data_IF_789452097098
#
_entry.id   IF_789452097098
#
_cell.length_a   1.000
_cell.length_b   1.000
_cell.length_c   1.000
_cell.angle_alpha   90.00
_cell.angle_beta   90.00
_cell.angle_gamma   90.00
#
_symmetry.space_group_name_H-M   'P 1'
#
loop_
_entity.id
_entity.type
_entity.pdbx_description
1 polymer ?
#
# COMPACT_ATOMS: atom_id res chain seq x y z
N UNK A 1 -54.15 67.11 -3.39
CA UNK A 1 -53.09 67.14 -2.99
C UNK A 1 -51.99 65.95 -3.15
N UNK A 2 -51.43 65.87 -4.40
CA UNK A 2 -50.55 64.58 -4.11
C UNK A 2 -49.96 64.32 -3.36
N UNK A 3 -50.03 63.63 -2.29
CA UNK A 3 -48.69 63.03 -1.26
C UNK A 3 -47.86 62.55 -1.94
N UNK A 4 -46.56 63.33 -1.62
CA UNK A 4 -45.22 63.01 -1.86
C UNK A 4 -44.69 61.49 -1.58
N UNK A 5 -44.72 60.88 -3.14
CA UNK A 5 -43.85 59.69 -2.88
C UNK A 5 -42.86 59.41 -2.21
N UNK A 6 -42.96 58.41 -0.93
CA UNK A 6 -41.34 58.16 -0.27
C UNK A 6 -40.73 57.69 -0.88
N UNK A 7 -39.11 58.26 -1.54
CA UNK A 7 -38.32 57.88 -2.03
C UNK A 7 -37.30 56.64 -1.48
N UNK A 8 -37.69 56.11 -0.47
CA UNK A 8 -37.02 54.55 -0.19
C UNK A 8 -38.22 53.81 -0.44
N UNK A 9 -39.26 53.78 -0.62
CA UNK A 9 -39.92 52.60 -1.09
C UNK A 9 -39.92 52.70 -2.65
N UNK A 10 -39.56 53.44 -3.77
CA UNK A 10 -38.73 53.60 -4.80
C UNK A 10 -37.51 52.44 -5.20
N UNK A 11 -37.22 53.08 -3.96
CA UNK A 11 -35.72 52.58 -4.00
C UNK A 11 -35.46 50.95 -3.32
N UNK A 12 -35.99 50.87 -2.66
CA UNK A 12 -36.53 49.15 -2.28
C UNK A 12 -37.00 48.37 -3.35
N UNK A 13 -38.19 49.03 -3.99
CA UNK A 13 -38.75 48.25 -5.21
C UNK A 13 -37.71 48.12 -6.45
N UNK A 14 -36.50 48.68 -6.62
CA UNK A 14 -35.72 48.88 -7.25
C UNK A 14 -35.04 47.64 -6.83
N UNK A 15 -34.35 48.12 -6.17
CA UNK A 15 -33.66 46.85 -5.46
C UNK A 15 -33.55 45.43 -5.35
N UNK A 16 -35.13 45.22 -5.10
CA UNK A 16 -35.61 43.76 -4.80
C UNK A 16 -36.33 43.52 -6.48
N UNK A 17 -36.29 44.28 -7.75
CA UNK A 17 -36.16 43.80 -8.96
C UNK A 17 -35.24 43.86 -9.42
N UNK A 18 -34.03 44.39 -8.63
CA UNK A 18 -32.63 44.01 -9.48
C UNK A 18 -31.70 42.81 -9.02
N UNK A 19 -32.30 42.12 -7.44
CA UNK A 19 -31.92 40.99 -7.21
C UNK A 19 -33.01 39.56 -7.51
N UNK A 20 -34.11 39.97 -7.77
CA UNK A 20 -35.07 39.20 -8.65
C UNK A 20 -34.44 38.61 -9.98
N UNK A 21 -33.99 40.15 -10.68
CA UNK A 21 -33.16 39.47 -11.80
C UNK A 21 -32.00 38.67 -12.04
N UNK A 22 -31.15 39.67 -10.96
CA UNK A 22 -29.49 38.49 -10.60
C UNK A 22 -29.99 37.18 -10.38
N UNK A 23 -31.09 36.71 -9.58
CA UNK A 23 -31.63 35.30 -9.05
C UNK A 23 -31.58 34.51 -10.22
N UNK A 24 -32.74 35.11 -10.99
CA UNK A 24 -32.79 34.48 -12.18
C UNK A 24 -31.58 34.14 -13.19
N UNK A 25 -31.36 35.29 -13.41
CA UNK A 25 -29.83 34.83 -14.32
C UNK A 25 -28.77 33.88 -13.78
N UNK A 26 -28.57 34.17 -12.47
CA UNK A 26 -27.83 33.05 -11.66
C UNK A 26 -28.64 31.29 -11.91
N UNK A 27 -30.14 31.29 -11.71
CA UNK A 27 -30.78 30.25 -11.80
C UNK A 27 -30.63 29.98 -13.54
N UNK A 28 -31.09 30.85 -13.92
CA UNK A 28 -30.51 30.21 -15.79
C UNK A 28 -29.62 29.82 -16.25
N UNK A 29 -28.33 30.50 -15.59
CA UNK A 29 -27.18 30.03 -15.69
C UNK A 29 -26.28 28.70 -15.23
N UNK A 30 -27.20 28.42 -13.80
CA UNK A 30 -26.76 27.09 -13.43
C UNK A 30 -27.75 26.25 -13.94
N UNK A 31 -28.77 26.15 -14.21
CA UNK A 31 -29.88 25.17 -15.48
C UNK A 31 -28.89 24.83 -16.35
N UNK A 32 -28.24 25.45 -16.80
CA UNK A 32 -27.45 25.93 -18.58
C UNK A 32 -26.47 24.97 -18.09
N UNK A 33 -25.33 24.87 -17.26
CA UNK A 33 -24.05 24.52 -16.60
C UNK A 33 -24.86 23.19 -16.57
N UNK A 34 -26.01 22.84 -15.30
CA UNK A 34 -26.33 21.17 -15.38
C UNK A 34 -26.56 20.43 -16.83
N UNK A 35 -27.46 20.91 -17.88
CA UNK A 35 -27.53 20.52 -19.07
C UNK A 35 -26.05 20.57 -19.69
N UNK A 36 -25.81 21.26 -19.71
CA UNK A 36 -24.19 21.15 -20.51
C UNK A 36 -23.13 19.84 -19.97
N UNK A 37 -23.19 19.70 -18.85
CA UNK A 37 -22.99 18.36 -17.92
C UNK A 37 -23.37 17.37 -18.21
N UNK A 38 -24.64 17.43 -18.70
CA UNK A 38 -25.78 16.15 -18.18
C UNK A 38 -25.30 15.56 -20.17
N UNK A 39 -25.68 16.20 -21.10
CA UNK A 39 -25.00 16.19 -22.31
C UNK A 39 -23.59 15.37 -22.78
N UNK A 40 -22.94 16.47 -21.54
CA UNK A 40 -21.04 15.76 -21.92
C UNK A 40 -21.40 14.44 -21.36
N UNK A 41 -22.12 13.77 -19.99
CA UNK A 41 -22.00 12.34 -19.54
C UNK A 41 -22.79 11.45 -20.46
N UNK A 42 -23.67 12.10 -21.18
CA UNK A 42 -24.44 11.15 -22.12
C UNK A 42 -23.60 10.99 -23.28
N UNK A 43 -23.10 11.63 -23.84
CA UNK A 43 -22.01 11.57 -25.14
C UNK A 43 -20.96 10.78 -24.17
N UNK A 44 -20.36 10.67 -23.25
CA UNK A 44 -19.04 10.05 -22.91
C UNK A 44 -19.66 8.59 -22.82
N UNK A 45 -20.83 8.40 -21.77
CA UNK A 45 -21.92 6.62 -22.01
C UNK A 45 -21.54 6.46 -23.25
N UNK A 46 -22.37 7.24 -24.35
CA UNK A 46 -22.51 6.85 -25.49
C UNK A 46 -20.73 5.81 -26.33
N UNK A 47 -20.20 7.29 -25.73
CA UNK A 47 -18.53 6.57 -26.33
C UNK A 47 -18.40 5.67 -25.99
N UNK A 48 -18.59 5.32 -24.23
CA UNK A 48 -18.14 3.64 -23.95
C UNK A 48 -18.77 2.86 -24.43
N UNK A 49 -19.99 2.88 -24.57
CA UNK A 49 -20.54 1.97 -24.93
C UNK A 49 -20.45 1.13 -26.57
N UNK A 50 -20.18 2.56 -27.34
CA UNK A 50 -19.72 1.85 -28.64
C UNK A 50 -17.67 1.11 -28.16
N UNK A 51 -17.16 1.82 -27.97
CA UNK A 51 -15.89 0.67 -27.57
C UNK A 51 -16.21 -0.28 -27.23
N UNK A 52 -16.87 -0.51 -26.40
CA UNK A 52 -17.14 -1.80 -25.89
C UNK A 52 -17.45 -2.81 -26.32
N UNK A 53 -19.30 -2.33 -26.78
CA UNK A 53 -19.43 -3.16 -28.27
C UNK A 53 -19.03 -3.46 -29.38
N UNK A 54 -17.99 -2.49 -30.31
CA UNK A 54 -17.29 -2.79 -31.14
C UNK A 54 -15.56 -3.81 -30.79
N UNK A 55 -15.18 -3.46 -29.36
CA UNK A 55 -14.40 -4.62 -29.13
C UNK A 55 -14.77 -6.05 -29.25
N UNK A 56 -15.87 -5.97 -28.27
CA UNK A 56 -16.56 -7.74 -28.40
C UNK A 56 -16.73 -7.72 -29.91
N UNK A 57 -17.76 -7.36 -30.86
CA UNK A 57 -18.00 -7.67 -32.07
C UNK A 57 -16.63 -7.87 -33.05
N UNK A 58 -15.63 -7.70 -32.40
CA UNK A 58 -14.35 -7.53 -33.37
C UNK A 58 -13.54 -9.21 -32.58
N UNK A 59 -13.92 -9.27 -31.32
CA UNK A 59 -13.54 -10.73 -30.18
C UNK A 59 -12.36 -9.98 -30.08
N UNK A 60 -12.33 -8.20 -29.56
CA UNK A 60 -10.78 -8.01 -29.13
C UNK A 60 -11.10 -7.85 -27.78
N UNK A 61 -11.46 -9.13 -26.80
CA UNK A 61 -11.75 -9.62 -25.53
C UNK A 61 -10.37 -9.97 -25.17
N UNK A 62 -10.33 -9.85 -22.94
CA UNK A 62 -9.63 -10.17 -22.69
C UNK A 62 -9.69 -11.79 -22.84
N UNK A 63 -10.24 -12.85 -23.50
CA UNK A 63 -10.29 -14.00 -23.69
C UNK A 63 -9.19 -14.14 -24.83
N UNK A 64 -9.23 -13.18 -25.89
CA UNK A 64 -8.43 -13.49 -27.11
C UNK A 64 -7.07 -12.96 -26.53
N UNK A 65 -6.85 -12.53 -25.37
CA UNK A 65 -5.58 -11.94 -24.84
C UNK A 65 -5.45 -10.26 -25.58
N UNK A 66 -6.65 -9.68 -25.28
CA UNK A 66 -6.62 -8.09 -25.67
C UNK A 66 -6.73 -7.96 -24.43
N UNK A 67 -6.37 -6.24 -24.16
CA UNK A 67 -6.37 -5.87 -22.73
C UNK A 67 -6.87 -3.80 -23.08
N UNK A 68 -7.76 -3.52 -22.13
CA UNK A 68 -8.61 -2.72 -22.32
C UNK A 68 -7.76 -1.69 -21.65
N UNK A 69 -7.31 -0.34 -22.51
CA UNK A 69 -6.70 0.91 -21.40
C UNK A 69 -5.23 0.77 -21.44
N UNK A 70 -4.65 0.04 -22.21
CA UNK A 70 -3.44 -0.18 -22.25
C UNK A 70 -2.20 1.10 -22.62
N UNK A 71 -1.19 2.11 -21.76
CA UNK A 71 -0.68 3.21 -21.79
C UNK A 71 0.82 2.44 -22.60
N UNK A 72 1.02 3.34 -23.44
CA UNK A 72 2.31 3.04 -23.70
C UNK A 72 3.28 4.87 -24.15
N UNK A 73 4.58 4.46 -23.54
CA UNK A 73 5.11 5.72 -23.32
C UNK A 73 6.10 6.15 -24.86
N UNK A 74 5.82 7.02 -25.11
CA UNK A 74 6.26 8.13 -26.33
C UNK A 74 7.04 9.16 -25.85
N UNK A 75 7.97 9.90 -26.98
CA UNK A 75 8.69 10.88 -26.55
C UNK A 75 7.46 12.18 -26.10
N UNK A 76 6.35 12.15 -26.69
CA UNK A 76 5.41 13.11 -26.66
C UNK A 76 4.23 12.69 -25.49
N UNK A 77 4.95 12.13 -24.61
CA UNK A 77 4.08 11.27 -23.60
C UNK A 77 3.80 10.37 -23.25
N UNK A 78 2.52 9.50 -22.46
CA UNK A 78 1.99 8.80 -22.18
C UNK A 78 0.61 8.36 -23.74
N UNK A 79 0.54 6.85 -24.48
CA UNK A 79 -0.34 6.98 -25.23
C UNK A 79 -1.52 5.74 -24.36
N UNK A 80 -2.49 6.24 -24.32
CA UNK A 80 -3.35 4.61 -23.73
C UNK A 80 -4.25 4.29 -24.80
N UNK A 81 -4.17 2.84 -25.20
CA UNK A 81 -4.49 2.60 -26.08
C UNK A 81 -6.27 2.05 -25.67
N UNK A 82 -7.00 2.01 -26.36
CA UNK A 82 -8.83 1.51 -26.49
C UNK A 82 -8.48 -0.23 -25.60
N UNK A 83 -8.25 -0.40 -26.84
CA UNK A 83 -7.36 -2.14 -26.56
C UNK A 83 -6.25 -2.19 -27.32
N UNK A 84 -5.61 -2.85 -26.78
CA UNK A 84 -4.14 -3.72 -27.29
C UNK A 84 -4.37 -4.65 -26.85
N UNK A 85 -3.06 -5.85 -27.52
CA UNK A 85 -2.76 -7.13 -27.83
C UNK A 85 -1.49 -6.88 -27.73
N UNK A 86 -0.85 -7.58 -26.44
CA UNK A 86 0.52 -7.67 -25.60
C UNK A 86 1.26 -9.30 -25.71
N UNK A 87 2.54 -9.43 -26.24
CA UNK A 87 3.15 -10.21 -27.03
C UNK A 87 3.82 -10.95 -25.71
N UNK A 88 4.43 -12.14 -25.83
CA UNK A 88 4.94 -12.92 -24.57
C UNK A 88 6.06 -12.25 -23.51
N UNK A 89 6.66 -11.02 -24.64
CA UNK A 89 7.79 -9.99 -24.52
C UNK A 89 7.12 -9.13 -23.74
N UNK A 90 5.95 -8.96 -23.36
CA UNK A 90 5.33 -7.29 -22.35
C UNK A 90 5.29 -6.69 -23.56
N UNK A 91 5.48 -6.57 -25.08
CA UNK A 91 5.78 -5.51 -25.95
C UNK A 91 4.29 -5.49 -26.90
N UNK A 92 3.62 -4.28 -27.10
CA UNK A 92 2.81 -4.23 -27.76
C UNK A 92 2.78 -5.04 -29.20
N UNK A 93 1.68 -5.34 -29.35
CA UNK A 93 1.71 -6.19 -30.67
C UNK A 93 1.04 -5.83 -31.43
N UNK A 94 -0.65 -5.53 -31.19
CA UNK A 94 -1.67 -5.00 -31.68
C UNK A 94 -2.24 -3.91 -31.24
N UNK A 95 -2.69 -3.20 -31.84
CA UNK A 95 -3.73 -1.83 -30.89
C UNK A 95 -4.86 -1.51 -31.73
N UNK A 96 -6.17 -0.97 -30.98
CA UNK A 96 -7.49 -0.24 -32.31
C UNK A 96 -7.08 0.98 -31.43
N UNK A 97 -8.11 1.74 -32.07
CA UNK A 97 -8.32 2.97 -31.46
C UNK A 97 -10.19 3.02 -32.15
N UNK A 98 -10.74 3.39 -31.10
CA UNK A 98 -12.03 3.87 -31.48
C UNK A 98 -12.60 5.13 -31.36
N UNK A 99 -13.68 5.92 -32.45
CA UNK A 99 -13.95 6.80 -32.33
C UNK A 99 -15.24 7.07 -33.09
N UNK A 100 -16.20 7.03 -32.03
CA UNK A 100 -17.74 7.73 -32.18
C UNK A 100 -17.99 8.78 -31.87
N UNK A 101 -17.58 9.83 -33.06
CA UNK A 101 -18.15 11.54 -32.57
C UNK A 101 -18.14 11.81 -34.21
N UNK A 102 -19.06 12.89 -34.11
CA UNK A 102 -19.57 13.18 -35.83
C UNK A 102 -18.50 14.08 -36.17
N UNK A 103 -17.17 14.72 -35.49
CA UNK A 103 -16.72 15.39 -36.10
C UNK A 103 -15.02 15.06 -35.00
N UNK A 104 -13.88 14.54 -35.70
CA UNK A 104 -12.94 14.81 -34.75
C UNK A 104 -11.80 15.69 -35.02
N UNK A 105 -11.64 16.44 -33.94
CA UNK A 105 -10.86 17.77 -34.29
C UNK A 105 -9.15 17.55 -34.22
N UNK A 106 -8.64 18.61 -34.36
CA UNK A 106 -6.90 18.57 -35.01
C UNK A 106 -5.98 18.83 -33.40
N UNK A 107 -7.16 18.88 -32.30
CA UNK A 107 -6.32 19.38 -30.85
C UNK A 107 -5.94 18.27 -29.81
N UNK A 108 -6.44 17.28 -30.50
CA UNK A 108 -6.75 15.62 -29.32
C UNK A 108 -6.01 14.59 -30.45
N UNK A 109 -6.70 14.46 -31.81
CA UNK A 109 -6.79 13.49 -32.85
C UNK A 109 -5.10 13.58 -33.60
N UNK A 110 -4.96 14.71 -33.85
CA UNK A 110 -3.47 14.74 -34.48
C UNK A 110 -2.28 14.51 -33.76
N UNK A 111 -2.42 14.62 -32.16
CA UNK A 111 -1.28 14.28 -31.57
C UNK A 111 -1.37 12.89 -31.31
N UNK A 112 -2.33 12.40 -30.46
CA UNK A 112 -2.66 10.51 -30.60
C UNK A 112 -1.71 10.20 -32.02
N UNK A 113 -1.98 10.69 -33.38
CA UNK A 113 -1.73 9.83 -34.75
C UNK A 113 -0.18 10.40 -34.37
N UNK A 114 0.44 11.05 -33.76
CA UNK A 114 1.95 10.98 -33.65
C UNK A 114 2.73 10.27 -32.81
N UNK A 115 2.10 10.24 -31.78
CA UNK A 115 2.37 8.83 -30.29
C UNK A 115 2.37 7.63 -31.50
N UNK A 116 0.85 7.26 -32.20
CA UNK A 116 1.53 6.44 -32.74
C UNK A 116 2.04 5.79 -33.67
N UNK A 117 2.32 7.18 -34.70
CA UNK A 117 4.01 6.80 -35.70
C UNK A 117 4.61 6.58 -34.69
N UNK A 118 5.24 7.05 -33.93
CA UNK A 118 6.44 6.78 -32.32
C UNK A 118 6.58 5.05 -32.79
N UNK A 119 5.58 4.57 -31.82
CA UNK A 119 5.45 3.19 -31.52
C UNK A 119 5.78 2.79 -32.68
N UNK A 120 5.25 2.64 -33.89
CA UNK A 120 5.10 2.03 -35.00
C UNK A 120 6.79 2.27 -35.69
N UNK A 121 6.91 3.13 -35.83
CA UNK A 121 8.67 3.50 -36.25
C UNK A 121 8.94 2.37 -34.58
N UNK A 122 9.37 2.29 -33.30
CA UNK A 122 10.52 1.79 -32.50
C UNK A 122 9.86 0.17 -32.41
N UNK A 123 8.69 0.10 -32.87
CA UNK A 123 8.18 -1.39 -32.70
C UNK A 123 8.00 -1.85 -33.72
N UNK A 124 8.79 -2.77 -34.67
CA UNK A 124 8.61 -3.14 -35.99
C UNK A 124 7.33 -4.05 -36.24
N UNK A 125 7.05 -4.82 -35.14
CA UNK A 125 6.20 -5.64 -34.87
C UNK A 125 4.83 -5.59 -34.59
N UNK A 126 4.50 -3.98 -34.09
CA UNK A 126 3.78 -3.39 -33.25
C UNK A 126 2.24 -3.27 -34.94
N UNK A 127 0.96 -3.58 -34.99
CA UNK A 127 -0.10 -3.22 -35.74
C UNK A 127 -1.16 -2.09 -35.09
N UNK A 128 -1.49 -1.15 -35.87
CA UNK A 128 -2.32 0.09 -35.50
C UNK A 128 -3.80 -0.26 -36.36
N UNK A 129 -4.94 0.28 -35.73
CA UNK A 129 -6.06 -0.09 -36.46
C UNK A 129 -6.68 1.62 -35.95
N UNK A 130 -7.26 2.07 -36.52
CA UNK A 130 -8.06 3.33 -36.14
C UNK A 130 -9.56 2.93 -36.87
N UNK A 131 -10.40 2.46 -35.85
CA UNK A 131 -11.80 2.19 -36.19
C UNK A 131 -13.02 3.74 -36.09
N UNK A 132 -13.28 4.17 -37.01
CA UNK A 132 -13.98 5.70 -37.20
C UNK A 132 -15.46 5.31 -37.89
N UNK A 133 -16.01 6.06 -36.97
CA UNK A 133 -17.44 6.04 -37.91
C UNK A 133 -17.74 6.44 -39.60
N UNK A 134 -18.00 5.76 -40.50
CA UNK A 134 -17.90 6.23 -41.67
C UNK A 134 -18.40 7.93 -41.75
N UNK A 135 -19.50 8.29 -41.46
CA UNK A 135 -20.11 9.50 -41.59
C UNK A 135 -19.35 10.65 -40.51
N UNK A 136 -18.17 10.35 -39.84
CA UNK A 136 -17.23 11.25 -39.34
C UNK A 136 -17.24 12.10 -40.30
N UNK A 137 -16.33 13.50 -39.82
CA UNK A 137 -15.86 14.38 -40.73
C UNK A 137 -14.64 14.72 -39.86
N UNK A 138 -13.38 13.81 -40.66
CA UNK A 138 -12.10 14.47 -39.67
C UNK A 138 -11.57 15.70 -40.76
N UNK A 139 -10.67 16.69 -39.38
CA UNK A 139 -9.94 17.47 -40.04
C UNK A 139 -9.31 17.42 -40.84
N UNK A 140 -8.98 18.29 -41.59
CA UNK A 140 -8.07 17.98 -42.75
C UNK A 140 -6.29 18.02 -42.04
N UNK A 141 -5.58 17.98 -41.21
CA UNK A 141 -4.75 17.59 -40.72
C UNK A 141 -4.28 16.31 -40.27
N UNK A 142 -6.01 15.53 -39.52
CA UNK A 142 -5.81 14.65 -38.82
C UNK A 142 -6.17 13.47 -40.14
N UNK A 143 -6.46 14.09 -40.83
CA UNK A 143 -6.71 12.68 -42.18
C UNK A 143 -5.20 12.99 -42.70
N UNK A 144 -5.04 13.87 -43.31
CA UNK A 144 -3.44 14.28 -43.88
C UNK A 144 -2.09 13.06 -43.08
N UNK A 145 -2.51 13.10 -41.73
CA UNK A 145 -1.55 12.50 -40.62
C UNK A 145 -1.99 10.82 -40.91
N UNK A 146 -3.28 10.26 -40.54
CA UNK A 146 -3.62 8.94 -40.85
C UNK A 146 -3.06 8.46 -42.24
N UNK A 147 -3.61 9.22 -43.23
CA UNK A 147 -2.92 9.16 -44.73
C UNK A 147 -1.72 8.97 -44.67
N UNK A 148 -1.12 9.59 -44.33
CA UNK A 148 0.51 9.23 -44.07
C UNK A 148 0.56 7.97 -43.31
N UNK A 149 0.07 7.48 -41.53
CA UNK A 149 0.43 6.71 -41.27
C UNK A 149 0.18 5.18 -42.25
N UNK A 150 -0.89 5.55 -43.26
CA UNK A 150 -0.99 4.26 -44.03
C UNK A 150 -0.26 3.96 -44.90
N UNK A 151 0.21 5.14 -45.47
CA UNK A 151 1.51 5.20 -46.61
C UNK A 151 2.58 4.85 -46.03
N UNK A 152 3.53 4.67 -44.35
CA UNK A 152 4.41 4.80 -44.19
C UNK A 152 4.60 3.39 -43.17
N UNK A 153 3.31 3.11 -43.06
CA UNK A 153 3.23 1.33 -42.22
C UNK A 153 2.42 0.68 -43.12
N UNK A 154 2.53 0.21 -44.32
CA UNK A 154 1.61 -0.63 -45.21
C UNK A 154 1.51 -1.94 -44.63
N UNK A 155 0.17 -2.47 -44.33
CA UNK A 155 -0.04 -3.34 -43.71
C UNK A 155 -0.01 -3.73 -42.37
N UNK A 156 0.47 -2.64 -41.78
CA UNK A 156 0.68 -2.30 -39.81
C UNK A 156 -0.12 -1.36 -39.42
N UNK A 157 -0.29 -0.29 -40.51
CA UNK A 157 -1.87 0.74 -39.60
C UNK A 157 -2.66 0.57 -40.61
N UNK A 158 -3.80 0.13 -40.27
CA UNK A 158 -5.18 0.25 -41.11
C UNK A 158 -6.25 1.60 -39.92
N UNK A 159 -6.77 1.68 -41.58
CA UNK A 159 -8.09 2.91 -41.21
C UNK A 159 -9.22 1.82 -41.34
N UNK A 160 -10.16 1.54 -40.41
CA UNK A 160 -11.79 0.97 -40.49
C UNK A 160 -12.85 1.88 -40.25
N UNK A 161 -13.72 1.96 -41.72
CA UNK A 161 -15.10 2.93 -41.71
C UNK A 161 -15.89 2.18 -41.15
N UNK A 162 -16.61 2.60 -40.07
CA UNK A 162 -17.88 1.58 -39.50
C UNK A 162 -19.00 2.10 -40.39
N UNK A 163 -20.32 1.26 -40.29
CA UNK A 163 -21.49 1.98 -41.08
C UNK A 163 -22.13 2.46 -39.57
N UNK A 164 -23.07 3.43 -39.74
CA UNK A 164 -23.68 3.94 -38.94
C UNK A 164 -24.85 2.72 -38.11
N UNK A 165 -25.35 1.49 -38.78
CA UNK A 165 -25.66 0.34 -38.52
C UNK A 165 -25.33 -0.30 -37.53
N UNK A 166 -23.66 -0.84 -38.08
CA UNK A 166 -22.57 -1.21 -37.22
C UNK A 166 -22.07 -0.45 -35.67
N UNK A 167 -22.33 0.73 -35.81
CA UNK A 167 -22.15 1.95 -35.11
C UNK A 167 -23.31 1.14 -33.45
N UNK A 168 -24.52 1.42 -34.56
CA UNK A 168 -25.83 1.00 -33.13
C UNK A 168 -25.97 -0.12 -32.62
N UNK A 169 -25.31 -1.01 -33.81
CA UNK A 169 -25.17 -2.29 -32.97
C UNK A 169 -24.36 -2.13 -31.94
N UNK A 170 -23.14 -1.81 -31.57
CA UNK A 170 -21.63 -1.73 -31.16
C UNK A 170 -22.42 -1.14 -29.65
N UNK A 171 -23.06 -0.02 -30.05
CA UNK A 171 -23.91 0.95 -28.67
C UNK A 171 -24.62 0.00 -28.11
N UNK A 172 -25.22 -1.38 -28.79
CA UNK A 172 -26.63 -2.28 -28.39
C UNK A 172 -25.87 -3.20 -27.67
N UNK A 173 -24.76 -3.38 -28.03
CA UNK A 173 -23.79 -4.63 -27.52
C UNK A 173 -22.99 -3.64 -26.01
N UNK A 174 -22.53 -2.80 -26.06
CA UNK A 174 -21.87 -2.26 -25.03
C UNK A 174 -23.12 -2.42 -23.99
N UNK A 175 -24.17 -1.73 -24.21
CA UNK A 175 -25.31 -1.36 -23.22
C UNK A 175 -25.32 -2.66 -22.71
N UNK A 176 -25.60 -3.95 -23.48
CA UNK A 176 -25.90 -5.07 -22.87
C UNK A 176 -24.73 -5.58 -21.93
N UNK A 177 -23.39 -5.57 -22.08
CA UNK A 177 -21.76 -5.62 -21.29
C UNK A 177 -22.04 -4.98 -20.88
N UNK A 178 -22.20 -4.31 -20.42
CA UNK A 178 -22.35 -2.88 -19.02
C UNK A 178 -23.01 -3.49 -17.73
N UNK A 179 -24.42 -3.43 -18.34
CA UNK A 179 -25.63 -4.27 -17.79
C UNK A 179 -25.52 -5.68 -17.04
N UNK A 180 -24.49 -6.53 -17.70
CA UNK A 180 -23.94 -7.69 -17.46
C UNK A 180 -23.07 -7.64 -16.75
N UNK A 181 -22.22 -6.98 -16.29
CA UNK A 181 -21.07 -6.86 -15.45
C UNK A 181 -21.90 -5.86 -14.47
N UNK A 182 -22.31 -5.13 -14.25
CA UNK A 182 -23.56 -4.36 -13.04
C UNK A 182 -24.12 -5.48 -12.37
N UNK A 183 -25.11 -6.57 -13.42
CA UNK A 183 -25.55 -7.34 -12.71
C UNK A 183 -24.59 -8.45 -11.78
N UNK A 184 -23.36 -8.66 -12.73
CA UNK A 184 -22.43 -9.90 -12.78
C UNK A 184 -21.82 -9.06 -11.17
N UNK A 185 -21.42 -7.97 -10.94
CA UNK A 185 -21.42 -7.21 -10.01
C UNK A 185 -22.35 -7.27 -8.39
N UNK A 186 -23.12 -7.26 -9.28
CA UNK A 186 -24.58 -7.58 -7.59
C UNK A 186 -24.75 -9.06 -7.44
N UNK A 187 -24.05 -9.81 -8.07
CA UNK A 187 -23.25 -11.47 -8.32
C UNK A 187 -21.97 -11.56 -7.83
N UNK A 188 -21.52 -10.29 -7.25
CA UNK A 188 -20.56 -10.37 -6.30
C UNK A 188 -20.61 -10.89 -4.99
N UNK A 189 -20.58 -12.23 -4.98
CA UNK A 189 -20.71 -13.28 -4.25
C UNK A 189 -20.02 -12.43 -2.63
N UNK A 190 -21.48 -12.52 -2.22
CA UNK A 190 -20.81 -12.49 -0.34
C UNK A 190 -20.11 -11.68 0.30
N UNK A 191 -19.96 -10.35 0.35
CA UNK A 191 -18.81 -9.27 1.09
C UNK A 191 -18.99 -9.64 2.24
N UNK A 192 -20.23 -10.38 3.01
CA UNK A 192 -20.07 -11.08 4.16
C UNK A 192 -18.91 -12.30 4.50
N UNK A 193 -18.97 -13.45 3.60
CA UNK A 193 -18.37 -14.30 2.99
C UNK A 193 -16.94 -13.87 2.86
N UNK A 194 -16.60 -13.32 2.19
CA UNK A 194 -14.94 -12.47 2.16
C UNK A 194 -14.10 -12.03 2.92
N UNK A 195 -15.51 -10.93 3.78
CA UNK A 195 -14.98 -10.93 4.94
C UNK A 195 -14.34 -11.70 6.05
N UNK A 196 -15.64 -12.76 6.07
CA UNK A 196 -15.41 -13.61 7.26
C UNK A 196 -14.09 -14.63 7.28
N UNK A 197 -13.39 -14.89 5.44
CA UNK A 197 -12.41 -15.62 5.77
C UNK A 197 -11.63 -14.57 5.72
N UNK A 198 -11.10 -13.40 5.82
CA UNK A 198 -10.61 -12.48 5.47
C UNK A 198 -10.12 -12.16 7.36
N UNK A 199 -11.36 -12.67 8.13
CA UNK A 199 -11.29 -12.68 9.60
C UNK A 199 -10.67 -13.58 10.50
N UNK A 200 -11.47 -14.85 9.42
CA UNK A 200 -10.44 -16.39 9.97
C UNK A 200 -9.30 -16.44 9.42
N UNK A 201 -8.46 -15.89 8.32
CA UNK A 201 -7.23 -15.95 7.67
C UNK A 201 -5.99 -15.29 9.18
N UNK A 202 -7.13 -13.64 9.29
CA UNK A 202 -6.57 -13.00 10.61
C UNK A 202 -6.19 -13.88 11.80
N UNK A 203 -7.06 -14.30 12.35
CA UNK A 203 -7.21 -15.11 13.62
C UNK A 203 -6.22 -16.54 13.76
N UNK A 204 -5.96 -16.89 12.48
CA UNK A 204 -5.22 -18.13 12.45
C UNK A 204 -4.00 -17.25 12.50
N UNK A 205 -3.04 -16.06 11.87
CA UNK A 205 -2.08 -15.42 11.57
C UNK A 205 -1.94 -15.02 13.43
N UNK A 206 -3.02 -14.70 13.39
CA UNK A 206 -2.89 -14.13 15.52
C UNK A 206 -2.47 -15.42 16.32
N UNK A 207 -3.14 -16.40 15.77
CA UNK A 207 -2.79 -17.65 16.73
C UNK A 207 -1.56 -18.34 16.83
N UNK A 208 -0.70 -18.34 15.34
CA UNK A 208 0.37 -18.56 15.15
C UNK A 208 1.32 -17.74 15.63
N UNK A 209 1.44 -15.86 15.65
CA UNK A 209 2.33 -15.28 16.51
C UNK A 209 2.10 -15.34 17.37
N UNK A 210 0.94 -15.52 18.15
CA UNK A 210 0.97 -16.01 19.84
C UNK A 210 1.61 -17.22 20.31
N UNK A 211 1.63 -18.67 19.16
CA UNK A 211 2.29 -19.44 19.69
C UNK A 211 4.09 -19.61 19.25
N UNK A 212 4.60 -18.79 18.78
CA UNK A 212 5.84 -18.55 18.21
C UNK A 212 6.51 -17.74 19.19
N UNK A 213 5.41 -16.57 19.83
CA UNK A 213 5.74 -15.64 20.79
C UNK A 213 5.69 -16.89 22.44
N UNK A 214 5.32 -17.79 22.51
CA UNK A 214 5.16 -18.51 23.63
C UNK A 214 6.05 -19.16 23.71
N UNK A 215 6.50 -19.82 22.37
CA UNK A 215 7.40 -20.98 22.20
C UNK A 215 9.18 -20.24 22.43
N UNK A 216 9.10 -18.98 21.88
CA UNK A 216 10.41 -17.93 22.15
C UNK A 216 10.62 -17.35 24.15
N UNK A 217 9.63 -17.35 24.75
CA UNK A 217 9.27 -17.79 25.88
C UNK A 217 10.01 -18.51 26.56
N UNK A 218 9.22 -19.65 26.13
CA UNK A 218 9.88 -20.95 26.72
C UNK A 218 10.90 -21.40 26.55
N UNK A 219 11.37 -21.17 25.47
CA UNK A 219 13.30 -21.16 25.12
C UNK A 219 13.78 -20.41 25.98
N UNK A 220 13.83 -18.95 26.18
CA UNK A 220 14.35 -18.18 26.84
C UNK A 220 14.63 -18.41 28.44
N UNK A 221 13.56 -19.17 28.68
CA UNK A 221 13.36 -19.54 29.73
C UNK A 221 14.34 -20.74 30.30
N UNK A 222 14.40 -21.80 29.13
CA UNK A 222 15.26 -23.00 29.34
C UNK A 222 16.46 -22.43 29.40
N UNK A 223 16.67 -21.45 28.12
CA UNK A 223 18.30 -20.92 28.27
C UNK A 223 18.73 -20.83 29.75
N UNK A 224 17.80 -19.52 30.59
CA UNK A 224 18.34 -18.76 31.60
C UNK A 224 18.72 -20.10 32.75
N UNK A 225 17.77 -20.94 32.65
CA UNK A 225 17.91 -21.80 33.92
C UNK A 225 19.08 -22.96 33.83
N UNK A 226 19.39 -23.20 32.15
CA UNK A 226 20.08 -23.58 31.49
C UNK A 226 21.92 -23.41 32.06
N UNK A 227 21.74 -21.38 31.81
CA UNK A 227 22.91 -20.87 32.36
C UNK A 227 23.22 -20.65 33.74
N UNK A 228 21.76 -20.35 34.62
CA UNK A 228 22.35 -20.97 35.96
C UNK A 228 22.38 -22.05 36.70
N UNK A 229 22.36 -23.42 36.12
CA UNK A 229 22.48 -24.47 36.53
C UNK A 229 24.27 -24.42 36.03
N UNK A 230 25.04 -23.78 35.40
CA UNK A 230 26.05 -23.99 34.87
C UNK A 230 26.94 -22.95 35.55
N UNK A 231 26.41 -22.33 35.82
CA UNK A 231 26.99 -21.25 36.93
C UNK A 231 27.07 -21.62 38.43
N UNK A 232 25.97 -22.27 39.01
CA UNK A 232 25.90 -23.14 40.30
C UNK A 232 27.15 -24.46 40.18
N UNK A 233 27.37 -25.09 39.19
CA UNK A 233 28.07 -26.35 38.91
C UNK A 233 29.22 -25.71 39.10
N UNK A 234 29.85 -24.52 38.34
CA UNK A 234 31.23 -23.63 38.25
C UNK A 234 31.38 -23.38 39.61
N UNK A 235 30.41 -22.57 40.22
CA UNK A 235 30.93 -22.16 41.50
C UNK A 235 30.77 -23.14 42.70
N UNK A 236 30.66 -24.54 42.39
CA UNK A 236 30.56 -25.35 43.31
C UNK A 236 32.12 -26.14 43.02
N UNK A 237 32.35 -26.02 41.66
CA UNK A 237 33.97 -26.41 41.41
C UNK A 237 34.49 -25.76 41.89
N UNK A 238 34.67 -24.44 41.83
CA UNK A 238 35.67 -23.38 42.71
C UNK A 238 35.54 -23.81 43.92
N UNK A 239 34.46 -23.73 44.39
CA UNK A 239 34.96 -23.93 46.38
C UNK A 239 35.63 -25.32 46.64
N UNK A 240 35.17 -26.32 45.91
CA UNK A 240 35.73 -27.78 45.99
C UNK A 240 37.25 -27.50 45.74
N UNK A 241 37.82 -26.81 44.41
CA UNK A 241 39.06 -26.53 44.23
C UNK A 241 39.38 -25.36 45.39
N UNK A 242 39.21 -24.65 45.73
CA UNK A 242 39.68 -24.24 47.15
C UNK A 242 39.62 -24.79 48.30
N UNK A 243 38.77 -25.68 48.96
CA UNK A 243 38.73 -26.44 49.91
C UNK A 243 40.22 -27.00 49.89
N UNK A 244 40.36 -27.70 48.80
CA UNK A 244 41.43 -28.85 48.66
C UNK A 244 42.37 -27.72 48.43
N UNK A 245 42.74 -27.00 47.83
CA UNK A 245 44.01 -26.17 47.77
C UNK A 245 44.15 -25.87 49.77
N UNK A 246 43.20 -25.37 50.40
CA UNK A 246 43.55 -25.10 51.50
C UNK A 246 43.92 -26.55 52.28
N UNK A 247 43.09 -27.43 52.31
CA UNK A 247 43.51 -28.77 52.90
C UNK A 247 45.24 -28.94 52.45
N UNK A 248 45.81 -28.84 51.00
CA UNK A 248 47.24 -28.93 51.35
C UNK A 248 48.22 -28.30 51.77
N UNK A 249 47.70 -26.56 51.75
CA UNK A 249 48.28 -25.46 52.49
C UNK A 249 48.64 -26.28 54.05
N UNK A 250 47.17 -26.47 54.61
CA UNK A 250 47.37 -27.41 55.80
C UNK A 250 48.27 -28.21 56.18
N UNK A 251 48.27 -28.97 55.00
CA UNK A 251 49.06 -30.19 55.17
C UNK A 251 50.92 -29.78 55.20
N UNK A 252 50.97 -28.87 54.05
CA UNK A 252 52.45 -28.65 53.92
C UNK A 252 52.57 -28.01 55.45
N UNK A 253 51.92 -26.88 55.88
CA UNK A 253 52.47 -26.42 57.18
C UNK A 253 52.56 -27.29 58.24
N UNK A 254 51.59 -28.43 58.53
CA UNK A 254 52.23 -29.64 59.29
C UNK A 254 53.18 -29.96 59.23
N UNK A 255 53.63 -30.27 57.87
CA UNK A 255 55.05 -30.68 57.95
C UNK A 255 55.98 -30.32 57.84
N UNK A 256 55.55 -28.36 57.32
CA UNK A 256 57.15 -27.17 57.79
C UNK A 256 57.27 -27.36 59.61
N UNK A 257 56.21 -27.23 60.17
CA UNK A 257 56.20 -27.01 61.70
C UNK A 257 57.06 -28.07 62.52
N UNK A 258 56.72 -29.85 61.66
CA UNK A 258 57.08 -31.10 62.64
C UNK A 258 58.29 -30.88 61.93
N UNK A 259 58.88 -30.31 60.97
CA UNK A 259 60.93 -30.37 60.72
C UNK A 259 61.02 -28.99 61.61
N UNK A 260 60.51 -27.41 62.03
CA UNK A 260 60.99 -26.83 62.45
C UNK A 260 60.98 -27.14 64.49
N UNK A 261 60.07 -27.93 64.38
CA UNK A 261 60.09 -28.69 66.05
C UNK A 261 60.51 -29.92 66.17
N UNK A 262 61.35 -30.87 66.16
CA UNK A 262 61.61 -31.94 66.14
C UNK A 262 60.86 -32.38 67.57
N UNK A 263 60.32 -33.01 68.03
CA UNK A 263 59.85 -34.23 69.27
C UNK A 263 58.83 -33.19 70.03
N UNK A 264 58.57 -32.39 69.50
CA UNK A 264 57.27 -31.46 70.40
C UNK A 264 56.12 -32.59 69.98
N UNK A 265 55.22 -32.70 71.24
CA UNK A 265 54.07 -33.38 70.94
C UNK A 265 52.62 -32.83 69.91
N UNK A 266 51.95 -33.44 69.92
CA UNK A 266 51.36 -33.29 68.96
C UNK A 266 49.91 -32.37 69.10
N UNK A 267 49.46 -32.57 70.55
CA UNK A 267 48.84 -31.45 71.31
C UNK A 267 49.32 -29.68 70.63
N UNK A 268 50.66 -29.72 71.22
CA UNK A 268 51.08 -28.29 71.01
C UNK A 268 51.30 -27.59 69.80
N UNK A 269 51.46 -28.92 69.01
CA UNK A 269 51.61 -28.77 67.21
C UNK A 269 50.16 -28.44 66.58
N UNK A 270 48.97 -28.88 67.49
CA UNK A 270 47.98 -28.44 66.50
C UNK A 270 47.36 -27.07 67.08
N UNK A 271 47.53 -26.68 68.76
CA UNK A 271 47.31 -25.13 69.27
C UNK A 271 48.30 -24.29 68.05
N UNK A 272 49.21 -24.52 68.03
CA UNK A 272 50.32 -23.23 66.92
C UNK A 272 49.66 -23.50 65.53
N UNK A 273 48.90 -24.72 65.04
CA UNK A 273 48.42 -24.42 63.39
C UNK A 273 46.67 -23.67 63.61
N UNK A 274 46.27 -23.78 65.20
CA UNK A 274 44.56 -23.16 65.33
C UNK A 274 44.99 -21.73 65.46
N UNK A 275 45.95 -21.58 66.15
CA UNK A 275 46.78 -19.72 66.26
C UNK A 275 46.78 -18.67 65.31
N UNK A 276 47.32 -19.83 64.48
CA UNK A 276 47.94 -18.86 62.91
C UNK A 276 46.73 -18.63 61.87
N UNK A 277 45.55 -19.07 62.55
CA UNK A 277 44.19 -19.05 61.63
C UNK A 277 43.55 -17.41 61.55
N UNK A 278 44.18 -16.52 61.72
CA UNK A 278 43.42 -15.27 61.72
C UNK A 278 44.66 -14.35 59.86
N UNK A 279 44.10 -14.18 58.84
CA UNK A 279 42.81 -13.01 58.95
C UNK A 279 41.43 -12.99 58.82
N UNK A 280 40.76 -12.33 59.48
CA UNK A 280 39.58 -11.89 58.82
C UNK A 280 39.18 -11.76 57.22
N UNK A 281 38.65 -12.50 57.03
CA UNK A 281 37.60 -12.14 55.68
C UNK A 281 37.03 -11.00 55.45
N UNK A 282 37.51 -10.16 54.72
CA UNK A 282 36.95 -8.57 54.32
C UNK A 282 35.71 -8.60 53.67
N UNK A 283 35.19 -9.84 53.18
CA UNK A 283 34.11 -9.51 51.99
C UNK A 283 32.77 -9.45 52.62
N UNK A 284 32.17 -10.05 54.15
CA UNK A 284 31.41 -9.72 54.67
C UNK A 284 30.24 -8.54 55.37
N UNK A 285 31.03 -7.80 54.68
CA UNK A 285 30.17 -6.38 55.06
C UNK A 285 29.77 -5.69 53.69
N UNK A 286 29.85 -5.82 53.00
CA UNK A 286 29.57 -4.75 51.87
C UNK A 286 27.92 -5.14 50.60
N UNK A 287 27.25 -6.35 51.04
CA UNK A 287 26.65 -6.80 50.02
C UNK A 287 25.16 -5.96 50.78
N UNK A 288 25.11 -6.03 51.91
CA UNK A 288 23.75 -5.57 52.47
C UNK A 288 23.15 -3.96 52.20
N UNK A 289 24.36 -3.47 51.84
CA UNK A 289 24.16 -1.93 51.98
C UNK A 289 23.28 -1.40 50.28
N UNK A 290 23.58 -1.97 49.86
CA UNK A 290 23.23 -2.03 48.13
C UNK A 290 21.96 -2.47 47.20
N UNK A 291 20.95 -2.93 48.07
CA UNK A 291 19.96 -4.10 47.89
C UNK A 291 18.64 -2.91 48.04
N UNK A 292 18.94 -1.76 48.81
CA UNK A 292 17.52 -1.19 49.70
C UNK A 292 17.18 0.25 48.67
N UNK A 293 18.22 0.80 47.79
CA UNK A 293 17.99 2.25 47.08
C UNK A 293 17.76 1.90 45.68
N UNK A 294 17.50 0.21 44.81
CA UNK A 294 17.57 -0.14 43.95
C UNK A 294 15.77 0.02 43.23
N UNK A 295 14.27 -0.48 44.32
CA UNK A 295 13.14 -0.57 44.35
C UNK A 295 12.47 0.37 44.18
N UNK A 296 12.81 1.51 44.57
CA UNK A 296 12.28 2.84 44.52
C UNK A 296 11.97 3.80 43.15
N UNK A 297 12.26 3.27 42.34
CA UNK A 297 12.42 4.06 40.58
C UNK A 297 11.59 3.48 39.69
N UNK A 298 11.16 2.16 39.43
CA UNK A 298 10.37 1.08 38.76
C UNK A 298 9.31 1.62 38.32
N UNK A 299 8.28 2.17 39.42
CA UNK A 299 6.71 2.41 39.61
C UNK A 299 6.27 4.21 38.50
N UNK A 300 7.37 4.63 38.37
CA UNK A 300 6.97 6.08 38.19
C UNK A 300 6.79 6.14 36.07
N UNK A 301 7.59 4.99 35.40
CA UNK A 301 7.81 4.95 34.18
C UNK A 301 6.61 4.78 33.27
N UNK A 302 5.74 3.67 34.29
CA UNK A 302 4.96 2.96 33.54
C UNK A 302 3.26 3.82 33.53
N UNK A 303 3.31 5.06 34.08
CA UNK A 303 1.70 5.92 34.17
C UNK A 303 2.16 6.98 32.90
N UNK A 304 3.36 7.30 32.75
CA UNK A 304 2.81 8.20 31.64
C UNK A 304 2.53 7.48 29.96
N UNK A 305 2.57 6.54 29.46
CA UNK A 305 2.13 6.17 28.27
C UNK A 305 0.51 5.68 28.21
N UNK A 306 -0.27 6.08 29.10
CA UNK A 306 -1.72 5.83 29.05
C UNK A 306 -2.42 6.89 28.98
N UNK A 307 -1.70 8.54 29.14
CA UNK A 307 -2.61 9.53 28.04
C UNK A 307 -1.93 9.93 27.19
N UNK A 308 -1.75 9.38 25.97
CA UNK A 308 -1.48 9.79 25.02
C UNK A 308 -2.67 9.58 23.53
N UNK A 309 -3.65 8.98 24.03
CA UNK A 309 -4.45 7.90 22.93
C UNK A 309 -6.52 8.42 23.18
N UNK A 310 -6.47 9.60 23.64
CA UNK A 310 -8.20 10.72 23.32
C UNK A 310 -8.05 11.85 22.98
N UNK A 311 -8.03 12.06 21.42
CA UNK A 311 -8.07 13.59 20.84
C UNK A 311 -7.53 13.77 19.59
N UNK A 312 -8.37 13.31 18.75
CA UNK A 312 -9.07 13.78 17.25
C UNK A 312 -10.18 12.98 16.74
N UNK A 313 -11.18 13.73 16.46
CA UNK A 313 -12.52 13.79 15.59
C UNK A 313 -13.54 13.76 16.15
N UNK A 314 -14.66 14.67 16.38
CA UNK A 314 -16.07 14.60 15.86
C UNK A 314 -16.10 15.88 16.28
N UNK A 315 -16.29 17.35 14.67
CA UNK A 315 -17.01 18.45 14.52
C UNK A 315 -17.60 18.32 13.71
N UNK A 316 -19.13 17.81 13.73
CA UNK A 316 -20.44 17.87 12.57
C UNK A 316 -20.93 19.16 12.20
#
# INVERSE_FOLDING_TARGET
MSTPEDPDKSRRAALERQRSAQQEESARRRAQQERDRDRGRESNEKGRHFHEGMAQMRGETARNGWVHEREERTSLGGRRHDTARVGPDGRLREFTEYKNRRYIGYDEAFFQLQKEREILERNPDARGRGVIRDSARLDLHVRTAMDRLKHDFPGRFEEQRVTREQARKAEAIGRELERTWESGQLELHDVERLREQERERQRERHRQLAQERADRVRAQKEERERAARERAEAEAAERTRALVQRAKEIQQRERELRKLMPGAPDDVRAVLLAQSRLPSDPKRSRSEATERTMRAGRDTQQRDRDRGRDGRGRTD
#
